data_IF_317377163302
#
_entry.id   IF_317377163302
#
_cell.length_a   1.000
_cell.length_b   1.000
_cell.length_c   1.000
_cell.angle_alpha   90.00
_cell.angle_beta   90.00
_cell.angle_gamma   90.00
#
_symmetry.space_group_name_H-M   'P 1'
#
loop_
_entity.id
_entity.type
_entity.pdbx_description
1 polymer ?
#
# COMPACT_ATOMS: atom_id res chain seq x y z
N UNK A 1 -1.47 -25.98 11.72
CA UNK A 1 -0.90 -26.56 10.38
C UNK A 1 -1.85 -25.89 9.69
N UNK A 2 -2.46 -25.62 8.99
CA UNK A 2 -3.59 -24.82 8.03
C UNK A 2 -3.11 -23.57 7.97
N UNK A 3 -3.06 -22.61 8.95
CA UNK A 3 -2.80 -21.33 8.85
C UNK A 3 -1.24 -21.23 8.59
N UNK A 4 -0.11 -21.58 9.07
CA UNK A 4 1.57 -21.39 8.77
C UNK A 4 1.32 -22.05 7.39
N UNK A 5 0.72 -22.69 6.53
CA UNK A 5 0.82 -22.63 5.18
C UNK A 5 0.50 -21.53 4.55
N UNK A 6 -0.75 -21.26 4.95
CA UNK A 6 -1.26 -20.31 3.91
C UNK A 6 -0.66 -18.85 4.17
N UNK A 7 -0.02 -18.51 5.45
CA UNK A 7 1.12 -17.75 5.64
C UNK A 7 1.99 -17.58 4.83
N UNK A 8 3.05 -18.96 4.20
CA UNK A 8 3.75 -19.62 4.06
C UNK A 8 3.46 -19.33 2.75
N UNK A 9 2.73 -19.47 2.05
CA UNK A 9 2.11 -19.35 0.51
C UNK A 9 2.10 -18.08 0.33
N UNK A 10 1.76 -17.37 0.94
CA UNK A 10 2.02 -15.31 0.49
C UNK A 10 2.48 -14.89 0.07
N UNK A 11 4.34 -15.51 0.55
CA UNK A 11 5.34 -15.05 0.15
C UNK A 11 5.64 -15.01 -1.73
N UNK A 12 5.55 -15.84 -2.15
CA UNK A 12 5.51 -15.96 -3.74
C UNK A 12 3.95 -14.79 -4.47
N UNK A 13 3.30 -15.06 -3.88
CA UNK A 13 2.41 -14.28 -4.21
C UNK A 13 2.51 -12.73 -4.12
N UNK A 14 3.00 -12.37 -2.76
CA UNK A 14 2.87 -11.20 -2.55
C UNK A 14 3.70 -10.47 -4.05
N UNK A 15 5.02 -11.27 -4.11
CA UNK A 15 6.16 -11.08 -5.25
C UNK A 15 5.86 -11.00 -6.26
N UNK A 16 4.21 -12.00 -6.61
CA UNK A 16 4.14 -12.05 -8.29
C UNK A 16 3.38 -10.70 -8.02
N UNK A 17 2.57 -9.56 -7.07
CA UNK A 17 1.83 -8.74 -7.42
C UNK A 17 2.78 -7.14 -7.40
N UNK A 18 4.09 -7.57 -7.10
CA UNK A 18 4.96 -6.62 -7.02
C UNK A 18 5.74 -6.74 -8.00
N UNK A 19 5.98 -7.87 -8.63
CA UNK A 19 6.46 -7.91 -10.13
C UNK A 19 5.48 -6.98 -11.28
N UNK A 20 4.12 -6.97 -11.28
CA UNK A 20 3.04 -6.80 -11.94
C UNK A 20 3.01 -5.26 -11.53
N UNK A 21 3.13 -4.65 -10.14
CA UNK A 21 3.33 -2.96 -9.66
C UNK A 21 4.13 -2.38 -10.55
N UNK A 22 5.65 -3.10 -10.58
CA UNK A 22 7.03 -3.07 -10.97
C UNK A 22 7.00 -2.46 -12.62
N UNK A 23 6.33 -3.64 -12.92
CA UNK A 23 6.50 -3.32 -14.53
C UNK A 23 5.40 -2.11 -14.96
N UNK A 24 4.29 -2.19 -14.21
CA UNK A 24 3.34 -0.96 -14.34
C UNK A 24 4.44 0.51 -14.07
N UNK A 25 4.91 0.62 -13.04
CA UNK A 25 5.53 1.87 -13.29
C UNK A 25 6.21 2.13 -13.42
N UNK A 26 7.53 1.10 -14.57
CA UNK A 26 8.16 0.96 -15.20
C UNK A 26 7.78 1.71 -16.22
N UNK A 27 7.02 0.76 -17.15
CA UNK A 27 6.23 1.42 -18.68
C UNK A 27 5.93 2.75 -18.12
N UNK A 28 5.11 3.03 -17.44
CA UNK A 28 4.71 4.56 -17.28
C UNK A 28 5.40 5.19 -17.01
N UNK A 29 6.43 5.27 -16.16
CA UNK A 29 7.12 6.06 -16.16
C UNK A 29 8.92 5.92 -17.03
N UNK A 30 8.52 5.50 -17.84
CA UNK A 30 9.27 5.80 -19.16
C UNK A 30 8.07 6.11 -20.67
N UNK A 31 7.24 6.16 -20.65
CA UNK A 31 6.24 6.64 -21.60
C UNK A 31 6.24 8.26 -21.05
N UNK A 32 5.84 8.70 -19.58
CA UNK A 32 5.32 9.77 -19.81
C UNK A 32 6.74 10.43 -18.62
N UNK A 33 7.91 9.86 -18.21
CA UNK A 33 8.75 10.54 -17.73
C UNK A 33 8.44 11.15 -16.10
N UNK A 34 9.23 12.60 -15.77
CA UNK A 34 8.93 13.16 -15.01
C UNK A 34 7.55 14.07 -15.20
N UNK A 35 7.12 13.98 -15.72
CA UNK A 35 5.39 14.76 -16.16
C UNK A 35 4.62 13.69 -15.62
N UNK A 36 4.77 12.43 -14.71
CA UNK A 36 4.36 11.25 -14.05
C UNK A 36 4.07 12.49 -12.46
N UNK A 37 5.16 12.86 -11.92
CA UNK A 37 5.67 13.33 -10.79
C UNK A 37 5.33 14.92 -10.75
N UNK A 38 5.91 15.56 -11.51
CA UNK A 38 5.81 16.98 -11.62
C UNK A 38 5.54 17.95 -13.03
N UNK A 39 4.40 17.05 -13.82
CA UNK A 39 3.75 17.55 -14.71
C UNK A 39 2.52 18.93 -14.14
N UNK A 40 2.83 19.84 -14.68
CA UNK A 40 1.42 20.74 -14.71
C UNK A 40 0.59 20.27 -14.95
N UNK A 41 -0.45 21.48 -14.93
CA UNK A 41 -1.96 21.36 -15.08
C UNK A 41 -2.02 20.95 -15.99
N UNK A 42 -1.38 21.60 -17.25
CA UNK A 42 -1.78 20.99 -18.98
C UNK A 42 -1.39 19.77 -19.35
N UNK A 43 -1.38 18.88 -18.38
CA UNK A 43 -0.87 17.19 -18.72
C UNK A 43 -2.32 16.36 -18.16
N UNK A 44 -3.23 17.23 -17.36
CA UNK A 44 -4.35 16.75 -16.99
C UNK A 44 -5.81 17.53 -17.19
N UNK A 45 -5.93 16.65 -18.83
CA UNK A 45 -7.18 17.49 -19.45
C UNK A 45 -8.38 16.32 -19.38
N UNK A 46 -8.05 15.46 -19.64
CA UNK A 46 -9.50 14.02 -19.17
C UNK A 46 -9.47 13.39 -17.67
N UNK A 47 -9.79 12.84 -17.54
CA UNK A 47 -10.57 11.74 -16.63
C UNK A 47 -9.80 11.12 -16.36
N UNK A 48 -9.52 10.43 -17.97
CA UNK A 48 -8.64 9.27 -17.35
C UNK A 48 -7.34 9.38 -17.54
N UNK A 49 -6.99 10.71 -17.40
CA UNK A 49 -5.42 10.82 -17.19
C UNK A 49 -5.86 11.31 -15.77
N UNK A 50 -6.15 11.70 -15.42
CA UNK A 50 -6.32 11.94 -13.52
C UNK A 50 -6.43 10.36 -13.13
N UNK A 51 -6.89 9.58 -13.50
CA UNK A 51 -7.25 8.18 -13.00
C UNK A 51 -5.73 7.65 -13.18
N UNK A 52 -4.82 7.77 -14.34
CA UNK A 52 -3.65 6.81 -14.21
C UNK A 52 -2.46 7.35 -13.14
N UNK A 53 -2.84 9.11 -13.49
CA UNK A 53 -1.72 9.64 -12.38
C UNK A 53 -2.39 9.06 -11.01
N UNK A 54 -3.01 9.52 -10.56
CA UNK A 54 -3.69 8.99 -9.53
C UNK A 54 -3.14 7.23 -9.14
N UNK A 55 -3.66 6.52 -10.02
CA UNK A 55 -3.41 5.21 -10.11
C UNK A 55 -1.41 5.11 -9.67
N UNK A 56 -1.26 5.59 -10.56
CA UNK A 56 0.75 5.98 -10.66
C UNK A 56 1.23 6.15 -9.30
N UNK A 57 0.52 6.86 -9.08
CA UNK A 57 1.25 7.80 -7.74
C UNK A 57 0.66 6.78 -6.71
N UNK A 58 -0.42 6.10 -6.25
CA UNK A 58 -0.89 5.18 -5.55
C UNK A 58 -0.22 3.94 -5.71
N UNK A 59 0.16 3.23 -6.45
CA UNK A 59 1.51 2.19 -6.86
C UNK A 59 2.65 2.31 -6.44
N UNK A 60 2.86 3.77 -6.74
CA UNK A 60 4.54 4.10 -5.95
C UNK A 60 4.67 4.43 -5.00
N UNK A 61 3.41 4.84 -4.10
CA UNK A 61 3.53 5.13 -2.46
C UNK A 61 3.64 3.55 -1.92
N UNK A 62 2.32 2.74 -2.60
CA UNK A 62 2.31 1.44 -1.61
C UNK A 62 3.15 0.67 -1.66
N UNK A 63 3.70 0.74 -2.78
CA UNK A 63 4.92 -0.46 -2.93
C UNK A 63 6.23 0.30 -2.03
N UNK A 64 6.78 1.89 -1.91
CA UNK A 64 7.57 2.26 -0.84
C UNK A 64 7.54 2.23 0.03
N UNK A 65 5.78 1.93 0.26
CA UNK A 65 5.43 2.17 1.97
C UNK A 65 5.45 0.31 2.71
N UNK A 66 5.12 -0.26 1.33
CA UNK A 66 5.47 -2.22 2.00
C UNK A 66 6.94 -2.18 2.31
N UNK A 67 7.40 -1.61 1.50
CA UNK A 67 9.23 -2.21 1.52
C UNK A 67 9.80 -1.51 2.86
N UNK A 68 9.32 -0.36 2.87
CA UNK A 68 9.66 0.43 4.45
C UNK A 68 9.21 -0.47 5.58
N UNK A 69 7.44 -0.80 5.65
CA UNK A 69 6.78 -1.43 6.26
C UNK A 69 7.82 -2.56 6.94
N UNK A 70 8.16 -3.46 5.96
CA UNK A 70 9.09 -4.81 6.14
C UNK A 70 10.26 -4.05 7.27
N UNK A 71 11.32 -3.16 6.84
CA UNK A 71 12.13 -2.91 6.94
C UNK A 71 11.92 -2.41 8.60
N UNK A 72 10.81 -1.73 8.89
CA UNK A 72 10.36 -1.16 10.38
C UNK A 72 10.10 -2.49 11.02
N UNK A 73 8.80 -3.30 10.42
CA UNK A 73 9.00 -4.45 11.41
C UNK A 73 10.50 -5.71 11.70
N UNK A 74 11.17 -5.63 10.49
CA UNK A 74 12.64 -6.08 11.03
C UNK A 74 13.59 -5.22 11.84
N UNK A 75 13.70 -3.81 12.00
CA UNK A 75 14.58 -3.27 12.78
C UNK A 75 13.53 -3.24 14.17
N UNK A 76 12.19 -3.17 14.22
CA UNK A 76 11.86 -3.00 15.84
C UNK A 76 12.04 -4.59 16.54
N UNK A 77 12.03 -5.54 15.66
CA UNK A 77 11.87 -7.05 16.02
C UNK A 77 13.08 -7.16 16.60
N UNK A 78 14.75 -6.56 16.00
CA UNK A 78 15.73 -6.73 16.59
C UNK A 78 15.81 -5.81 17.62
N UNK A 79 15.11 -4.99 18.54
CA UNK A 79 15.78 -4.12 19.39
C UNK A 79 15.30 -5.14 20.77
N UNK A 80 16.80 -5.59 21.28
CA UNK A 80 16.72 -5.50 22.94
C UNK A 80 15.72 -4.58 23.65
N UNK A 81 14.29 -4.78 23.66
CA UNK A 81 13.69 -4.48 24.85
C UNK A 81 12.77 -5.36 25.26
N UNK A 82 11.99 -4.82 26.85
CA UNK A 82 11.09 -5.87 27.33
C UNK A 82 10.07 -6.16 26.53
N UNK A 83 9.46 -7.46 26.47
CA UNK A 83 8.11 -7.40 25.50
C UNK A 83 6.81 -7.26 25.54
N UNK A 84 6.50 -6.45 26.86
CA UNK A 84 5.37 -5.33 26.15
C UNK A 84 5.98 -4.30 25.78
N UNK A 85 7.33 -3.51 26.11
CA UNK A 85 7.47 -2.11 25.53
C UNK A 85 7.63 -2.88 23.76
N UNK A 86 8.37 -3.84 23.58
CA UNK A 86 8.65 -3.94 22.53
C UNK A 86 7.41 -4.34 21.67
N UNK A 87 6.18 -5.00 22.07
CA UNK A 87 5.12 -5.19 21.31
C UNK A 87 4.21 -3.38 21.11
N UNK A 88 4.29 -2.61 22.28
CA UNK A 88 3.64 -1.34 22.17
C UNK A 88 4.48 -0.57 20.56
N UNK A 89 5.91 -0.88 21.43
CA UNK A 89 6.53 0.03 19.71
C UNK A 89 6.52 -0.16 18.39
N UNK A 90 5.95 -1.96 18.62
CA UNK A 90 5.25 -2.16 17.56
C UNK A 90 4.43 -1.97 16.49
N UNK A 91 3.65 -1.94 17.67
CA UNK A 91 2.15 -1.56 17.09
C UNK A 91 2.32 -0.21 16.65
N UNK A 92 2.46 0.50 17.66
CA UNK A 92 2.66 1.97 17.30
C UNK A 92 3.41 2.53 16.38
N UNK A 93 4.48 1.86 15.92
CA UNK A 93 5.53 2.08 14.58
C UNK A 93 4.25 1.87 13.24
N UNK A 94 3.65 0.99 13.29
CA UNK A 94 2.67 1.14 12.38
C UNK A 94 1.40 1.45 12.32
N UNK A 95 1.03 2.08 13.47
CA UNK A 95 0.15 3.07 13.22
C UNK A 95 0.56 4.56 12.46
N UNK A 96 2.30 4.41 12.85
CA UNK A 96 2.81 6.12 12.76
C UNK A 96 2.78 5.69 11.13
N UNK A 97 3.34 4.65 10.72
CA UNK A 97 3.43 3.92 9.59
C UNK A 97 2.73 4.20 8.27
N UNK A 98 1.14 3.78 8.98
CA UNK A 98 0.11 3.87 8.13
C UNK A 98 -0.55 5.79 8.08
N UNK A 99 -0.36 6.42 9.22
CA UNK A 99 -0.35 7.59 8.97
C UNK A 99 0.40 8.39 7.61
N UNK A 100 1.70 8.02 7.84
CA UNK A 100 2.44 8.51 7.61
C UNK A 100 2.37 8.39 5.46
N UNK A 101 1.86 7.42 5.33
CA UNK A 101 1.30 6.41 4.26
C UNK A 101 0.02 7.37 3.36
N UNK A 102 -0.32 7.66 4.44
CA UNK A 102 -2.06 8.41 3.92
C UNK A 102 -1.31 10.07 3.82
N UNK A 103 -0.86 10.67 4.47
CA UNK A 103 -0.41 12.16 4.46
C UNK A 103 0.66 11.91 3.18
N UNK A 104 1.66 11.16 2.79
CA UNK A 104 2.07 10.85 1.40
C UNK A 104 1.67 10.94 0.21
N UNK A 105 0.69 10.24 0.54
CA UNK A 105 -0.45 9.74 -0.56
C UNK A 105 -1.16 11.28 -1.22
N UNK A 106 -1.86 11.81 0.24
CA UNK A 106 -2.63 12.65 -0.34
C UNK A 106 -1.74 14.20 -0.66
N UNK A 107 -0.06 14.09 -0.11
CA UNK A 107 0.60 15.54 -0.67
C UNK A 107 1.01 15.17 -2.24
N UNK A 108 1.17 14.14 -1.85
CA UNK A 108 1.56 13.21 -4.25
C UNK A 108 -0.16 14.22 -4.77
N UNK A 109 -0.80 13.67 -4.50
CA UNK A 109 -2.22 14.01 -5.00
C UNK A 109 -2.16 15.62 -5.27
N UNK A 110 -2.04 16.48 -3.50
CA UNK A 110 -2.64 17.57 -4.18
C UNK A 110 -1.38 18.40 -5.30
N UNK A 111 0.21 17.88 -4.70
CA UNK A 111 1.23 18.45 -5.60
C UNK A 111 0.96 18.11 -7.15
N UNK A 112 0.06 17.31 -7.35
CA UNK A 112 -0.18 16.72 -9.04
C UNK A 112 -1.16 17.43 -9.27
N UNK A 113 -2.08 18.23 -8.33
CA UNK A 113 -3.48 18.79 -8.68
C UNK A 113 -4.08 17.57 -9.02
N UNK A 114 -4.26 16.25 -8.81
CA UNK A 114 -4.78 15.45 -9.26
C UNK A 114 -6.17 14.73 -8.09
N UNK A 115 -7.09 14.48 -9.18
CA UNK A 115 -8.11 13.93 -8.18
C UNK A 115 -8.03 12.24 -8.05
N UNK A 116 -8.61 12.19 -6.23
CA UNK A 116 -8.06 10.97 -5.53
C UNK A 116 -9.10 9.78 -6.53
N UNK A 117 -8.64 8.96 -7.56
CA UNK A 117 -9.15 7.81 -8.03
C UNK A 117 -9.84 6.49 -7.18
N UNK A 118 -10.80 5.61 -7.76
CA UNK A 118 -11.52 4.89 -6.36
C UNK A 118 -10.29 3.83 -5.94
N UNK A 119 -9.43 3.45 -6.85
CA UNK A 119 -7.67 3.30 -6.78
C UNK A 119 -7.44 3.43 -5.11
N UNK A 120 -7.02 4.91 -5.37
CA UNK A 120 -6.41 5.59 -4.10
C UNK A 120 -7.42 5.15 -3.05
N UNK A 121 -8.48 5.96 -2.88
CA UNK A 121 -9.38 5.69 -2.06
C UNK A 121 -9.56 3.99 -1.40
N UNK A 122 -9.67 3.44 -2.30
CA UNK A 122 -9.78 1.82 -1.57
C UNK A 122 -8.55 1.41 -0.88
N UNK A 123 -7.48 1.41 -1.69
CA UNK A 123 -5.96 1.29 -1.05
C UNK A 123 -5.93 2.31 0.25
N UNK A 124 -6.13 3.42 0.37
CA UNK A 124 -6.20 4.63 1.68
C UNK A 124 -6.95 3.62 3.07
N UNK A 125 -8.53 3.37 2.38
CA UNK A 125 -9.31 2.47 3.03
C UNK A 125 -8.53 1.37 3.98
N UNK A 126 -7.63 0.36 3.47
CA UNK A 126 -7.40 -0.81 3.65
C UNK A 126 -6.30 -0.27 4.25
N UNK A 127 -5.55 0.39 4.40
CA UNK A 127 -4.60 1.33 5.25
C UNK A 127 -5.56 1.60 6.40
N UNK A 128 -6.17 2.23 6.50
CA UNK A 128 -6.65 3.07 7.68
C UNK A 128 -7.38 1.66 8.41
N UNK A 129 -7.90 0.71 7.80
CA UNK A 129 -8.71 -0.75 8.38
C UNK A 129 -7.27 -1.48 9.27
N UNK A 130 -6.32 -1.42 8.44
CA UNK A 130 -4.92 -1.94 8.77
C UNK A 130 -4.99 -1.67 10.23
N UNK A 131 -4.64 0.47 10.65
CA UNK A 131 -3.89 0.31 11.27
C UNK A 131 -5.44 0.49 12.68
N UNK A 132 -6.52 0.31 12.04
CA UNK A 132 -7.32 0.06 13.38
C UNK A 132 -7.12 -1.22 14.13
N UNK A 133 -6.46 -2.12 13.19
CA UNK A 133 -6.14 -3.40 13.64
C UNK A 133 -4.93 -3.75 15.02
N UNK A 134 -3.95 -2.07 14.26
CA UNK A 134 -2.79 -1.83 15.03
C UNK A 134 -2.95 -1.30 16.40
N UNK A 135 -3.90 -0.27 16.06
CA UNK A 135 -4.72 0.44 17.70
C UNK A 135 -4.99 -0.71 18.28
N UNK A 136 -6.24 -1.23 17.97
CA UNK A 136 -7.12 -2.70 19.08
C UNK A 136 -5.43 -3.11 19.67
N UNK A 137 -4.27 -3.93 18.84
CA UNK A 137 -3.69 -4.83 19.84
C UNK A 137 -2.66 -3.78 20.49
N UNK A 138 -2.19 -2.70 20.21
CA UNK A 138 -1.96 -1.61 21.17
C UNK A 138 -2.24 -1.21 22.17
N UNK A 139 -3.41 -1.36 22.45
CA UNK A 139 -4.52 -1.16 23.57
C UNK A 139 -4.24 -2.66 24.28
N UNK A 140 -4.59 -3.62 23.66
CA UNK A 140 -5.11 -5.06 24.09
C UNK A 140 -3.76 -5.35 24.48
N UNK A 141 -2.82 -5.94 23.81
CA UNK A 141 -1.78 -6.46 24.27
C UNK A 141 -0.69 -5.41 24.48
N UNK A 142 -0.68 -3.84 24.06
CA UNK A 142 0.19 -3.47 24.65
C UNK A 142 0.26 -2.83 26.50
N UNK A 143 -1.07 -2.72 26.23
CA UNK A 143 -1.45 -2.28 28.20
C UNK A 143 -2.40 -3.01 28.74
N UNK A 144 -2.95 -4.16 28.18
CA UNK A 144 -4.11 -5.17 28.93
C UNK A 144 -3.09 -6.53 29.22
N UNK A 145 -2.16 -6.94 28.17
CA UNK A 145 -1.46 -8.12 28.29
C UNK A 145 -2.62 -9.35 27.01
N UNK A 146 -3.69 -8.55 26.50
CA UNK A 146 -4.87 -9.55 26.54
C UNK A 146 -4.85 -10.26 24.81
N UNK A 147 -4.47 -11.09 24.53
CA UNK A 147 -3.57 -12.05 23.85
C UNK A 147 -5.31 -12.85 22.61
N UNK A 148 -6.03 -12.90 23.02
CA UNK A 148 -7.32 -13.41 22.19
C UNK A 148 -7.56 -13.11 20.81
N UNK A 149 -7.55 -11.40 20.74
CA UNK A 149 -7.16 -10.40 19.84
C UNK A 149 -6.38 -11.14 18.55
N UNK A 150 -5.32 -11.32 18.80
CA UNK A 150 -4.18 -12.09 18.10
C UNK A 150 -3.94 -12.74 16.56
N UNK A 151 -5.25 -14.01 17.11
CA UNK A 151 -5.49 -14.39 16.32
C UNK A 151 -6.34 -13.70 14.66
N UNK A 152 -7.08 -13.13 14.83
CA UNK A 152 -8.00 -12.37 14.49
C UNK A 152 -6.76 -11.07 13.34
N UNK A 153 -5.81 -10.63 14.14
CA UNK A 153 -4.73 -9.35 13.94
C UNK A 153 -3.97 -10.43 13.04
N UNK A 154 -3.53 -11.32 13.31
CA UNK A 154 -2.40 -12.46 12.60
C UNK A 154 -2.89 -12.70 10.79
N UNK A 155 -4.27 -12.62 10.76
CA UNK A 155 -4.84 -13.19 9.38
C UNK A 155 -5.10 -12.03 8.51
N UNK A 156 -5.92 -10.36 9.52
CA UNK A 156 -6.31 -9.77 9.37
C UNK A 156 -5.32 -8.63 8.27
N UNK A 157 -4.24 -8.84 9.08
CA UNK A 157 -3.43 -7.36 8.75
C UNK A 157 -2.73 -7.72 6.83
N UNK A 158 -2.08 -9.71 6.86
CA UNK A 158 -2.15 -9.84 5.54
C UNK A 158 -3.16 -9.95 4.46
N UNK A 159 -4.45 -10.38 5.17
CA UNK A 159 -5.55 -10.18 4.15
C UNK A 159 -5.74 -8.38 3.43
N UNK A 160 -5.68 -7.37 5.11
CA UNK A 160 -5.53 -6.19 3.72
C UNK A 160 -4.30 -5.76 2.81
N UNK A 161 -3.55 -6.73 3.69
CA UNK A 161 -2.25 -5.97 2.43
C UNK A 161 -2.40 -6.91 1.01
N UNK A 162 -3.55 -8.10 0.97
CA UNK A 162 -3.60 -9.44 0.11
C UNK A 162 -4.51 -7.93 -1.02
N UNK A 163 -5.38 -7.41 -0.35
CA UNK A 163 -6.89 -7.00 -0.98
C UNK A 163 -5.99 -5.75 -1.69
N UNK A 164 -4.67 -4.67 -1.06
CA UNK A 164 -4.56 -3.74 -1.34
C UNK A 164 -3.43 -4.02 -2.79
N UNK A 165 -2.87 -4.89 -2.42
CA UNK A 165 -2.06 -5.77 -3.91
C UNK A 165 -3.05 -6.06 -4.66
N UNK A 166 -4.23 -7.08 -5.04
CA UNK A 166 -4.99 -7.34 -5.85
C UNK A 166 -5.81 -5.81 -6.05
N UNK A 167 -5.85 -5.01 -5.23
CA UNK A 167 -6.55 -3.87 -6.10
C UNK A 167 -6.07 -2.74 -7.33
N UNK A 168 -4.63 -2.48 -6.39
CA UNK A 168 -3.49 -2.34 -7.26
C UNK A 168 -2.99 -3.16 -8.77
N UNK A 169 -3.13 -4.28 -8.85
CA UNK A 169 -3.25 -4.83 -9.60
C UNK A 169 -4.07 -4.79 -10.96
N UNK A 170 -5.11 -5.07 -10.85
CA UNK A 170 -6.32 -5.08 -11.07
C UNK A 170 -6.43 -3.53 -11.99
N UNK A 171 -6.26 -2.70 -11.22
CA UNK A 171 -6.48 -1.23 -11.75
C UNK A 171 -5.00 -1.08 -12.63
N UNK A 172 -4.28 -1.88 -12.16
CA UNK A 172 -2.63 -1.34 -13.29
C UNK A 172 -3.11 -2.15 -14.41
N UNK A 173 -3.34 -3.33 -14.88
CA UNK A 173 -3.59 -4.23 -16.16
C UNK A 173 -5.02 -3.42 -16.56
N UNK A 174 -6.03 -2.82 -15.71
CA UNK A 174 -6.76 -2.01 -16.59
C UNK A 174 -6.28 -1.07 -17.47
N UNK A 175 -5.51 -0.05 -17.24
CA UNK A 175 -5.43 1.40 -17.58
C UNK A 175 -4.14 0.54 -18.12
N UNK A 176 -3.28 -0.29 -18.25
CA UNK A 176 -2.13 -0.60 -19.49
C UNK A 176 -3.14 -1.03 -20.40
N UNK A 177 -4.61 -1.66 -20.05
CA UNK A 177 -4.93 -2.48 -21.50
C UNK A 177 -5.90 -1.32 -22.53
N UNK A 178 -5.99 -0.31 -21.53
CA UNK A 178 -6.65 0.50 -22.07
C UNK A 178 -6.27 1.80 -23.10
N UNK A 179 -4.80 2.00 -22.39
CA UNK A 179 -3.22 2.94 -23.10
C UNK A 179 -3.15 2.21 -24.31
N UNK A 180 -3.37 0.61 -24.56
CA UNK A 180 -2.81 0.31 -25.55
C UNK A 180 -3.86 0.39 -26.69
N UNK A 181 -5.21 0.79 -26.34
CA UNK A 181 -6.26 0.27 -26.98
C UNK A 181 -6.45 2.09 -27.62
N UNK A 182 -5.74 2.99 -27.06
CA UNK A 182 -5.67 4.34 -28.04
C UNK A 182 -4.56 4.38 -29.19
N UNK A 183 -3.52 3.66 -28.39
CA UNK A 183 -2.24 3.83 -29.47
C UNK A 183 -2.21 2.99 -30.16
N UNK A 184 -3.20 2.00 -30.50
CA UNK A 184 -3.85 1.23 -31.82
C UNK A 184 -5.03 2.12 -32.65
N UNK A 185 -5.24 2.95 -32.24
CA UNK A 185 -6.55 3.59 -32.97
C UNK A 185 -5.75 4.85 -33.93
N UNK A 186 -4.59 5.36 -33.45
CA UNK A 186 -4.24 6.80 -33.91
C UNK A 186 -3.29 6.37 -34.74
#
# INVERSE_FOLDING_TARGET
>A
MVWYEFLASLGPVFRSFELVIIVFLVTKFWEHRFSLFFGGKNTLKTQDDHELHSCFLTAFCTLIFYFIGARVADAVLNISMDKIELRRLYYFSFIVHGAIFIISLYLFHKIRDCNFSNCAKLCAGMVIFSATFNIIQFIARGYFDFNYFNTIYSIGIPLCNLATFIILTIYSIKLALNSRKHRVKS
#
